data_IF_575296741738
#
_entry.id   IF_575296741738
#
_cell.length_a   1.000
_cell.length_b   1.000
_cell.length_c   1.000
_cell.angle_alpha   90.00
_cell.angle_beta   90.00
_cell.angle_gamma   90.00
#
_symmetry.space_group_name_H-M   'P 1'
#
loop_
_entity.id
_entity.type
_entity.pdbx_description
1 polymer ?
#
# COMPACT_ATOMS: atom_id res chain seq x y z
N UNK A 1 7.50 -7.02 -15.94
CA UNK A 1 7.76 -6.96 -14.52
C UNK A 1 8.67 -7.55 -13.75
N UNK A 2 10.12 -6.51 -13.77
CA UNK A 2 11.15 -7.20 -13.48
C UNK A 2 11.33 -8.14 -12.23
N UNK A 3 10.59 -7.97 -11.08
CA UNK A 3 10.58 -8.63 -10.00
C UNK A 3 10.17 -10.34 -9.84
N UNK A 4 9.68 -10.66 -10.72
CA UNK A 4 9.42 -11.86 -10.50
C UNK A 4 10.29 -13.01 -11.78
N UNK A 5 10.96 -12.29 -12.70
CA UNK A 5 12.44 -12.88 -13.28
C UNK A 5 13.30 -13.19 -12.76
N UNK A 6 13.68 -12.08 -11.47
CA UNK A 6 14.82 -12.01 -10.68
C UNK A 6 15.03 -13.37 -9.79
N UNK A 7 13.19 -13.31 -9.45
CA UNK A 7 12.99 -14.21 -8.06
C UNK A 7 13.35 -15.92 -9.21
N UNK A 8 12.39 -16.27 -10.51
CA UNK A 8 12.70 -17.03 -11.19
C UNK A 8 13.83 -17.60 -11.40
N UNK A 9 15.01 -16.69 -11.95
CA UNK A 9 16.37 -17.31 -11.70
C UNK A 9 17.38 -17.74 -10.65
N UNK A 10 16.55 -17.52 -9.73
CA UNK A 10 17.71 -18.09 -8.32
C UNK A 10 16.76 -19.27 -7.48
N UNK A 11 15.45 -19.60 -8.38
CA UNK A 11 14.79 -20.34 -7.56
C UNK A 11 15.51 -22.03 -8.02
N UNK A 12 15.53 -22.72 -7.18
CA UNK A 12 15.79 -24.23 -7.72
C UNK A 12 15.34 -25.13 -8.89
N UNK A 13 15.66 -26.03 -9.44
CA UNK A 13 15.11 -26.59 -10.72
C UNK A 13 13.72 -27.07 -10.23
N UNK A 14 13.78 -28.05 -9.14
CA UNK A 14 12.81 -28.61 -8.32
C UNK A 14 11.71 -28.05 -7.64
N UNK A 15 12.27 -27.06 -7.27
CA UNK A 15 10.90 -26.20 -7.16
C UNK A 15 10.52 -25.43 -8.47
N UNK A 16 11.08 -25.04 -9.27
CA UNK A 16 10.55 -24.56 -10.74
C UNK A 16 9.71 -25.97 -11.32
N UNK A 17 10.35 -26.97 -11.09
CA UNK A 17 9.47 -28.03 -11.66
C UNK A 17 7.64 -27.70 -11.30
N UNK A 18 7.81 -27.98 -9.71
CA UNK A 18 6.51 -27.66 -8.83
C UNK A 18 5.70 -26.66 -9.50
N UNK A 19 6.15 -25.70 -9.57
CA UNK A 19 5.33 -24.61 -10.26
C UNK A 19 4.97 -24.71 -11.87
N UNK A 20 6.15 -25.66 -12.25
CA UNK A 20 5.12 -25.73 -13.85
C UNK A 20 3.64 -27.08 -14.12
N UNK A 21 4.29 -27.42 -13.08
CA UNK A 21 3.32 -29.40 -12.57
C UNK A 21 2.01 -28.19 -12.41
N UNK A 22 1.47 -27.09 -11.96
CA UNK A 22 0.47 -26.23 -11.70
C UNK A 22 0.08 -25.79 -13.04
N UNK A 23 0.72 -25.65 -13.80
CA UNK A 23 0.34 -24.81 -15.27
C UNK A 23 -0.01 -26.69 -15.85
N UNK A 24 -0.99 -26.16 -17.06
CA UNK A 24 -1.60 -27.20 -17.63
C UNK A 24 -1.11 -27.38 -18.87
N UNK A 25 -0.06 -28.05 -19.01
CA UNK A 25 1.07 -27.81 -20.42
C UNK A 25 1.29 -29.11 -20.58
N UNK A 26 0.98 -29.40 -21.88
CA UNK A 26 1.20 -30.88 -22.45
C UNK A 26 2.66 -31.05 -22.97
N UNK A 27 3.34 -30.24 -22.31
CA UNK A 27 5.02 -30.25 -22.39
C UNK A 27 5.68 -30.33 -21.35
N UNK A 28 6.85 -31.20 -20.92
CA UNK A 28 7.97 -31.74 -19.85
C UNK A 28 8.71 -30.93 -20.49
N UNK A 29 9.56 -30.07 -19.73
CA UNK A 29 10.07 -28.77 -19.72
C UNK A 29 11.33 -29.38 -18.96
N UNK A 30 12.75 -30.02 -19.35
CA UNK A 30 13.84 -30.63 -19.32
C UNK A 30 15.05 -30.12 -18.73
N UNK A 31 14.86 -28.52 -18.96
CA UNK A 31 15.82 -27.47 -18.62
C UNK A 31 15.37 -26.58 -17.74
N UNK A 32 16.06 -25.91 -16.88
CA UNK A 32 16.00 -25.03 -16.29
C UNK A 32 15.35 -23.60 -17.24
N UNK A 33 16.08 -23.27 -17.75
CA UNK A 33 15.88 -22.06 -18.80
C UNK A 33 14.10 -22.51 -19.59
N UNK A 34 14.47 -23.72 -19.99
CA UNK A 34 12.88 -23.79 -20.66
C UNK A 34 11.80 -23.71 -19.85
N UNK A 35 12.18 -24.23 -18.00
CA UNK A 35 10.95 -24.31 -17.39
C UNK A 35 10.63 -22.58 -17.33
N UNK A 36 11.83 -21.48 -16.44
CA UNK A 36 11.65 -20.48 -16.41
C UNK A 36 10.56 -19.76 -17.66
N UNK A 37 11.13 -20.22 -19.40
CA UNK A 37 10.14 -19.29 -20.24
C UNK A 37 8.83 -19.82 -20.05
N UNK A 38 8.53 -21.00 -19.88
CA UNK A 38 7.26 -21.86 -19.95
C UNK A 38 6.35 -21.25 -18.79
N UNK A 39 6.91 -21.07 -17.76
CA UNK A 39 6.73 -20.36 -16.13
C UNK A 39 6.36 -18.71 -16.83
N UNK A 40 7.34 -18.07 -17.43
CA UNK A 40 7.07 -16.80 -17.79
C UNK A 40 6.08 -16.68 -18.64
N UNK A 41 5.80 -17.58 -19.67
CA UNK A 41 4.70 -17.56 -20.86
C UNK A 41 3.26 -17.49 -20.12
N UNK A 42 3.07 -18.01 -19.10
CA UNK A 42 2.04 -18.27 -18.46
C UNK A 42 1.79 -17.29 -17.36
N UNK A 43 2.41 -16.82 -16.99
CA UNK A 43 2.63 -16.08 -16.05
C UNK A 43 1.98 -14.42 -16.82
N UNK A 44 2.74 -13.99 -18.08
CA UNK A 44 1.85 -13.05 -18.83
C UNK A 44 0.63 -13.37 -19.51
N UNK A 45 0.27 -14.69 -19.31
CA UNK A 45 -0.95 -14.57 -20.02
C UNK A 45 -2.06 -13.50 -19.96
N UNK A 46 -2.84 -13.34 -21.02
CA UNK A 46 -3.89 -11.78 -20.84
C UNK A 46 -4.36 -11.90 -19.88
N UNK A 47 -5.43 -12.45 -19.57
CA UNK A 47 -5.89 -12.75 -18.33
C UNK A 47 -5.36 -12.81 -16.68
N UNK A 48 -4.06 -12.82 -16.45
CA UNK A 48 -3.18 -13.01 -15.55
C UNK A 48 -2.62 -11.37 -15.61
N UNK A 49 -2.51 -10.80 -16.52
CA UNK A 49 -1.96 -9.47 -16.63
C UNK A 49 -3.38 -8.31 -16.46
N UNK A 50 -4.39 -8.63 -16.86
CA UNK A 50 -5.55 -7.66 -16.31
C UNK A 50 -5.76 -7.43 -15.33
N UNK A 51 -5.61 -9.25 -14.59
CA UNK A 51 -5.77 -9.05 -12.83
C UNK A 51 -4.50 -7.88 -12.36
N UNK A 52 -3.34 -8.25 -12.93
CA UNK A 52 -2.11 -7.32 -12.30
C UNK A 52 -2.58 -5.90 -12.44
N UNK A 53 -3.07 -5.42 -13.44
CA UNK A 53 -3.38 -4.06 -13.91
C UNK A 53 -4.64 -3.75 -12.96
N UNK A 54 -5.77 -4.49 -12.87
CA UNK A 54 -6.06 -4.12 -11.48
C UNK A 54 -5.50 -3.92 -10.16
N UNK A 55 -4.58 -4.91 -10.01
CA UNK A 55 -3.78 -4.21 -8.54
C UNK A 55 -2.90 -3.65 -8.34
N UNK A 56 -2.45 -3.07 -9.34
CA UNK A 56 -1.58 -2.16 -9.04
C UNK A 56 -1.27 -0.76 -9.17
N UNK A 57 -2.66 -0.28 -8.98
CA UNK A 57 -2.74 1.09 -8.29
C UNK A 57 -3.42 1.13 -6.83
N UNK A 58 -4.39 -0.40 -6.27
CA UNK A 58 -4.82 -0.45 -5.35
C UNK A 58 -4.12 0.10 -4.06
N UNK A 59 -2.46 0.58 -3.81
CA UNK A 59 -1.91 1.05 -2.67
C UNK A 59 -1.40 2.66 -3.73
N UNK A 60 -1.65 3.44 -3.30
CA UNK A 60 -1.32 4.76 -3.78
C UNK A 60 -0.83 5.90 -2.39
N UNK A 61 1.27 6.00 -2.26
CA UNK A 61 1.31 6.74 -1.63
C UNK A 61 0.46 8.22 -2.02
N UNK A 62 -0.10 8.54 -0.91
CA UNK A 62 -0.48 10.22 -0.23
C UNK A 62 0.39 10.79 0.43
N UNK A 63 2.11 11.15 0.23
CA UNK A 63 2.74 12.01 0.67
C UNK A 63 3.03 11.81 1.76
N UNK A 64 4.07 12.89 2.56
CA UNK A 64 4.06 12.92 4.18
C UNK A 64 3.08 13.56 5.00
N UNK A 65 2.93 12.94 5.94
CA UNK A 65 1.89 13.86 7.51
C UNK A 65 2.47 13.68 8.75
N UNK A 66 1.98 14.17 9.31
CA UNK A 66 2.10 14.66 10.92
C UNK A 66 0.99 13.53 11.41
N UNK A 67 1.36 12.79 12.73
CA UNK A 67 0.98 12.39 13.64
C UNK A 67 0.80 13.41 14.90
N UNK A 68 -0.76 13.63 15.22
CA UNK A 68 -0.74 14.34 16.22
C UNK A 68 -1.47 13.62 17.20
N UNK A 69 -0.94 13.79 19.11
CA UNK A 69 -1.85 12.91 20.04
C UNK A 69 -2.69 13.81 20.63
N UNK A 70 -3.73 13.49 20.84
CA UNK A 70 -4.76 14.69 21.44
C UNK A 70 -5.09 13.82 23.11
N UNK A 71 -5.27 15.03 24.06
CA UNK A 71 -5.30 14.66 25.34
C UNK A 71 -6.55 12.64 26.04
N UNK A 72 -7.27 13.15 25.16
CA UNK A 72 -7.91 11.97 24.94
C UNK A 72 -9.07 11.93 23.91
N UNK A 73 -9.51 10.43 23.93
CA UNK A 73 -10.15 10.02 22.19
C UNK A 73 -11.47 10.35 21.97
N UNK A 74 -12.09 11.16 22.75
CA UNK A 74 -13.20 12.05 23.14
C UNK A 74 -12.76 13.42 22.29
N UNK A 75 -11.63 14.03 22.79
CA UNK A 75 -11.44 14.92 21.94
C UNK A 75 -10.76 14.80 20.14
N UNK A 76 -10.16 13.88 19.78
CA UNK A 76 -9.87 12.81 19.04
C UNK A 76 -10.62 12.67 17.85
N UNK A 77 -11.72 12.38 18.44
CA UNK A 77 -13.06 11.81 17.26
C UNK A 77 -13.86 13.28 17.10
N UNK A 78 -13.99 14.21 18.18
CA UNK A 78 -14.47 15.89 18.05
C UNK A 78 -13.94 16.62 17.14
N UNK A 79 -12.59 16.42 17.19
CA UNK A 79 -12.07 17.12 15.86
C UNK A 79 -11.79 16.61 14.49
N UNK A 80 -12.26 15.39 14.28
CA UNK A 80 -12.19 14.48 13.57
C UNK A 80 -13.16 14.69 12.93
N UNK A 81 -14.08 14.76 13.52
CA UNK A 81 -15.72 15.17 12.69
C UNK A 81 -16.31 15.98 12.78
N UNK A 82 -15.32 17.30 13.10
CA UNK A 82 -15.84 18.90 13.20
C UNK A 82 -15.66 19.29 11.61
N UNK A 83 -17.03 19.85 11.18
CA UNK A 83 -17.32 20.49 10.16
C UNK A 83 -16.08 21.47 9.10
N UNK A 84 -14.67 21.71 10.31
CA UNK A 84 -14.11 22.48 10.37
C UNK A 84 -13.00 21.76 10.08
N UNK A 85 -12.45 20.66 10.14
CA UNK A 85 -11.29 19.92 10.32
C UNK A 85 -11.67 18.38 9.84
N UNK A 86 -12.44 18.03 9.77
CA UNK A 86 -12.77 16.86 9.12
C UNK A 86 -11.95 16.25 7.58
N UNK A 87 -12.02 17.45 6.70
CA UNK A 87 -11.29 17.27 5.56
C UNK A 87 -9.67 17.74 5.48
N UNK A 88 -8.72 17.70 6.62
CA UNK A 88 -7.79 18.24 6.95
C UNK A 88 -6.83 17.03 8.10
N UNK A 89 -8.15 16.57 8.07
CA UNK A 89 -7.26 15.11 8.70
C UNK A 89 -7.71 14.07 8.97
N UNK A 90 -7.71 12.46 9.19
CA UNK A 90 -7.53 11.17 9.28
C UNK A 90 -7.32 10.97 10.87
N UNK A 91 -8.71 9.95 11.64
CA UNK A 91 -8.56 9.64 12.70
C UNK A 91 -7.49 8.50 12.50
N UNK A 92 -6.51 8.31 13.11
CA UNK A 92 -5.51 7.63 13.40
C UNK A 92 -5.77 6.64 14.91
N UNK A 93 -6.01 5.46 14.86
CA UNK A 93 -6.43 4.76 16.05
C UNK A 93 -7.06 5.70 17.21
N UNK A 94 -7.32 5.68 18.50
CA UNK A 94 -8.08 5.94 19.36
C UNK A 94 -7.90 7.42 19.81
N UNK A 95 -6.53 7.93 20.28
CA UNK A 95 -5.81 9.37 19.92
C UNK A 95 -5.55 10.20 19.36
N UNK A 96 -5.31 9.87 18.64
CA UNK A 96 -4.50 9.95 17.30
C UNK A 96 -4.80 10.63 16.20
N UNK A 97 -4.41 11.55 15.48
CA UNK A 97 -4.42 12.26 14.53
C UNK A 97 -3.79 12.21 13.05
N UNK A 98 -3.89 12.26 11.85
CA UNK A 98 -3.31 12.12 10.73
C UNK A 98 -3.16 13.45 10.00
N UNK A 99 -2.90 14.76 9.89
CA UNK A 99 -2.71 15.35 8.85
C UNK A 99 -1.57 15.41 8.14
N UNK A 100 -2.06 15.66 6.48
CA UNK A 100 -1.58 15.95 5.45
C UNK A 100 -0.74 16.80 5.60
N UNK A 101 0.64 16.79 4.96
CA UNK A 101 1.39 18.34 4.90
C UNK A 101 0.49 19.32 4.57
N UNK A 102 0.16 18.83 3.40
CA UNK A 102 -0.51 20.21 2.32
C UNK A 102 -1.20 21.33 3.05
N UNK A 103 -2.34 20.39 4.05
CA UNK A 103 -3.06 20.72 4.78
C UNK A 103 -3.03 21.20 6.86
N UNK A 104 -1.69 21.46 6.86
CA UNK A 104 -1.30 21.54 8.49
C UNK A 104 -1.56 22.95 8.75
N UNK A 105 -1.11 23.62 8.16
CA UNK A 105 -1.62 25.08 8.26
C UNK A 105 -2.67 25.73 8.27
N UNK A 106 -3.99 25.01 7.30
CA UNK A 106 -5.02 25.15 7.72
C UNK A 106 -5.73 24.73 8.62
N UNK A 107 -5.09 23.50 8.92
CA UNK A 107 -5.52 22.02 10.40
C UNK A 107 -5.56 23.31 11.73
N UNK A 108 -4.01 23.74 11.81
CA UNK A 108 -3.55 24.21 12.95
C UNK A 108 -4.66 25.36 12.98
N UNK A 109 -5.17 26.04 12.07
CA UNK A 109 -5.86 27.57 12.04
C UNK A 109 -7.11 27.30 12.26
N UNK A 110 -7.19 26.11 12.22
CA UNK A 110 -8.95 25.38 12.62
C UNK A 110 -9.43 24.97 14.01
N UNK A 111 -8.36 24.30 14.32
CA UNK A 111 -8.15 24.14 15.53
C UNK A 111 -7.83 25.31 16.35
N UNK A 112 -6.95 26.10 16.72
CA UNK A 112 -6.98 27.31 17.10
C UNK A 112 -8.19 27.98 17.42
N UNK A 113 -9.39 28.11 15.63
CA UNK A 113 -10.47 28.66 15.99
C UNK A 113 -11.16 27.79 17.23
N UNK A 114 -10.82 26.40 17.39
CA UNK A 114 -11.87 25.61 18.12
C UNK A 114 -11.66 25.69 20.01
N UNK A 115 -10.75 26.76 20.05
CA UNK A 115 -9.96 26.80 21.41
C UNK A 115 -8.72 26.05 21.98
N UNK A 116 -8.38 25.16 20.81
CA UNK A 116 -7.31 24.54 20.94
C UNK A 116 -6.05 24.70 20.10
N UNK A 117 -5.16 24.21 20.71
CA UNK A 117 -3.25 24.53 20.17
C UNK A 117 -2.96 23.65 20.36
N UNK A 118 -2.13 23.40 19.17
CA UNK A 118 -0.78 22.33 18.54
C UNK A 118 -0.01 22.63 19.23
N UNK A 119 0.83 22.02 20.46
CA UNK A 119 1.81 22.17 20.51
C UNK A 119 2.95 21.73 19.90
N UNK A 120 4.16 22.15 19.62
CA UNK A 120 5.33 22.07 18.81
C UNK A 120 5.86 20.74 20.11
N UNK A 121 6.13 18.73 19.64
CA UNK A 121 6.77 18.14 20.10
C UNK A 121 8.03 18.22 19.51
N UNK A 122 8.90 18.94 20.55
CA UNK A 122 10.31 18.73 20.50
C UNK A 122 10.80 17.33 20.58
#
# INVERSE_FOLDING_TARGET
MPYYQDQLSITTVDELKKLAALLNTNSKPTHKAEIIALIQRHLVGENLQQLWREWKWKIRERGQARLIECADAALAVLIANNSRTKKLCFLAGEKHLVIPSESETKFRNAVKKLGYSIALSG
#
